data_IF_020962250749
#
_entry.id   IF_020962250749
#
_cell.length_a   1.000
_cell.length_b   1.000
_cell.length_c   1.000
_cell.angle_alpha   90.00
_cell.angle_beta   90.00
_cell.angle_gamma   90.00
#
_symmetry.space_group_name_H-M   'P 1'
#
loop_
_entity.id
_entity.type
_entity.pdbx_description
1 polymer ?
#
# COMPACT_ATOMS: atom_id res chain seq x y z
N UNK A 1 31.40 -10.87 8.64
CA UNK A 1 30.07 -11.47 7.84
C UNK A 1 29.58 -9.92 8.15
N UNK A 2 29.04 -9.01 7.60
CA UNK A 2 28.34 -7.60 7.99
C UNK A 2 27.40 -8.44 9.11
N UNK A 3 27.16 -7.25 10.05
CA UNK A 3 26.19 -7.54 11.12
C UNK A 3 24.65 -6.61 10.53
N UNK A 4 23.42 -6.85 10.72
CA UNK A 4 22.36 -6.10 10.61
C UNK A 4 22.65 -4.49 11.16
N UNK A 5 23.41 -4.28 12.29
CA UNK A 5 23.71 -3.32 12.60
C UNK A 5 24.41 -2.31 11.44
N UNK A 6 25.77 -3.20 10.94
CA UNK A 6 26.79 -2.33 10.12
C UNK A 6 25.59 -2.46 8.91
N UNK A 7 24.89 -2.93 8.09
CA UNK A 7 24.10 -2.33 7.49
C UNK A 7 23.01 -0.79 7.25
N UNK A 8 22.50 -0.81 8.81
CA UNK A 8 21.49 0.07 9.64
C UNK A 8 22.86 1.21 9.49
N UNK A 9 23.83 1.39 9.62
CA UNK A 9 24.91 2.37 9.52
C UNK A 9 24.89 2.84 8.38
N UNK A 10 25.45 1.88 7.32
CA UNK A 10 25.83 2.24 6.15
C UNK A 10 24.18 2.96 5.64
N UNK A 11 23.13 2.76 5.83
CA UNK A 11 22.15 3.44 4.88
C UNK A 11 22.04 4.65 5.55
N UNK A 12 22.33 5.06 7.23
CA UNK A 12 22.29 6.32 7.42
C UNK A 12 23.63 7.58 7.05
N UNK A 13 24.65 6.80 6.89
CA UNK A 13 25.45 7.36 6.06
C UNK A 13 25.23 8.10 4.71
N UNK A 14 24.51 6.89 3.76
CA UNK A 14 24.01 6.99 2.60
C UNK A 14 22.83 8.11 2.94
N UNK A 15 22.07 8.28 3.62
CA UNK A 15 21.09 9.54 3.35
C UNK A 15 21.40 10.41 4.41
N UNK A 16 22.74 10.60 5.24
CA UNK A 16 23.53 11.98 5.30
C UNK A 16 23.86 12.71 3.99
N UNK A 17 24.25 12.06 3.16
CA UNK A 17 24.70 12.44 2.05
C UNK A 17 23.88 13.19 1.15
N UNK A 18 22.29 12.68 1.21
CA UNK A 18 21.14 13.23 0.32
C UNK A 18 21.22 14.43 0.98
N UNK A 19 20.65 15.88 0.06
CA UNK A 19 20.31 17.37 0.57
C UNK A 19 18.85 17.35 0.83
N UNK A 20 18.09 16.40 0.83
CA UNK A 20 16.69 16.15 0.70
C UNK A 20 16.02 16.25 2.51
N UNK A 21 15.02 16.68 2.74
CA UNK A 21 15.03 17.23 4.08
C UNK A 21 14.23 15.87 4.63
N UNK A 22 13.24 14.78 4.24
CA UNK A 22 13.45 13.77 4.29
C UNK A 22 14.42 13.07 4.90
N UNK A 23 15.90 12.86 3.92
CA UNK A 23 16.41 11.81 4.14
C UNK A 23 16.73 12.47 5.98
N UNK A 24 17.45 13.57 5.39
CA UNK A 24 18.02 13.68 7.08
C UNK A 24 17.24 14.02 8.27
N UNK A 25 15.82 14.03 8.41
CA UNK A 25 14.89 13.51 9.13
C UNK A 25 14.91 11.82 9.53
N UNK A 26 15.01 10.96 8.55
CA UNK A 26 14.60 9.39 8.65
C UNK A 26 16.53 9.06 9.32
N UNK A 27 17.54 9.51 8.41
CA UNK A 27 19.05 9.33 9.57
C UNK A 27 18.99 9.74 10.55
N UNK A 28 18.48 10.83 11.22
CA UNK A 28 18.34 11.39 12.17
C UNK A 28 17.54 10.85 13.18
N UNK A 29 16.72 10.00 12.77
CA UNK A 29 16.06 8.88 13.64
C UNK A 29 16.72 7.26 13.61
N UNK A 30 16.98 6.92 12.57
CA UNK A 30 17.83 5.51 13.09
C UNK A 30 19.05 5.90 13.42
N UNK A 31 19.48 7.31 13.15
CA UNK A 31 20.83 7.33 14.49
C UNK A 31 20.61 7.65 15.78
N UNK A 32 19.31 7.65 16.52
CA UNK A 32 18.93 7.36 17.70
C UNK A 32 19.12 6.01 18.59
N UNK A 33 18.39 5.19 17.05
CA UNK A 33 18.52 3.39 17.44
C UNK A 33 19.65 2.78 17.66
N UNK A 34 20.78 3.45 16.40
CA UNK A 34 22.17 2.95 16.41
C UNK A 34 23.17 3.42 17.70
N UNK A 35 23.10 4.73 17.88
CA UNK A 35 23.46 5.09 19.38
C UNK A 35 22.82 5.02 20.47
N UNK A 36 21.93 3.93 20.28
CA UNK A 36 21.32 3.38 21.98
C UNK A 36 20.58 4.14 22.34
N UNK A 37 20.44 5.60 21.83
CA UNK A 37 19.36 5.93 22.96
C UNK A 37 17.92 5.57 22.76
N UNK A 38 17.69 4.74 22.24
CA UNK A 38 16.27 4.34 22.08
C UNK A 38 16.85 2.65 21.88
N UNK A 39 15.82 1.91 22.66
CA UNK A 39 15.98 0.15 22.24
C UNK A 39 15.44 -0.47 21.04
N UNK A 40 14.28 0.54 20.79
CA UNK A 40 13.11 0.31 20.15
C UNK A 40 13.27 1.29 18.43
N UNK A 41 13.59 0.35 18.05
CA UNK A 41 13.50 0.93 16.10
C UNK A 41 12.03 1.40 16.16
N UNK A 42 11.02 0.48 16.11
CA UNK A 42 9.87 1.25 15.50
C UNK A 42 9.18 2.84 16.23
N UNK A 43 9.72 2.55 18.01
CA UNK A 43 9.55 4.11 18.44
C UNK A 43 10.41 5.18 18.08
N UNK A 44 11.90 4.91 17.52
CA UNK A 44 12.87 5.66 16.58
C UNK A 44 12.62 6.54 15.10
N UNK A 45 11.43 5.40 14.97
CA UNK A 45 10.91 5.61 13.43
C UNK A 45 10.12 6.45 13.78
N UNK A 46 9.08 6.48 14.92
CA UNK A 46 7.35 7.12 14.65
C UNK A 46 6.81 5.85 14.18
N UNK A 47 7.23 4.48 14.24
CA UNK A 47 6.39 3.85 13.49
C UNK A 47 5.16 2.67 14.21
N UNK A 48 5.23 3.42 15.83
CA UNK A 48 4.57 2.88 16.81
C UNK A 48 3.11 3.41 16.66
N UNK A 49 1.98 2.95 16.52
CA UNK A 49 0.82 2.91 16.48
C UNK A 49 0.32 3.64 17.89
N UNK A 50 -0.09 5.25 17.25
CA UNK A 50 -0.80 5.50 18.60
C UNK A 50 -2.13 4.93 18.85
N UNK A 51 -2.42 5.37 20.39
CA UNK A 51 -3.64 4.67 20.90
C UNK A 51 -4.84 5.55 20.20
N UNK A 52 -5.83 5.04 19.41
CA UNK A 52 -6.91 5.54 18.70
C UNK A 52 -6.57 5.58 17.35
N UNK A 53 -5.40 5.80 16.39
CA UNK A 53 -4.88 5.94 15.44
C UNK A 53 -4.85 4.98 14.95
N UNK A 54 -5.11 5.07 13.43
CA UNK A 54 -4.90 3.43 12.36
C UNK A 54 -3.12 3.58 12.64
N UNK A 55 -2.99 2.04 12.38
CA UNK A 55 -1.31 1.66 12.05
C UNK A 55 -1.32 2.48 10.77
N UNK A 56 0.26 3.06 10.80
CA UNK A 56 0.74 3.26 9.21
C UNK A 56 0.53 2.18 7.86
N UNK A 57 0.81 0.79 8.50
CA UNK A 57 0.77 -0.36 7.49
C UNK A 57 -0.60 -0.60 6.97
N UNK A 58 -1.78 0.07 7.72
CA UNK A 58 -3.03 0.02 7.44
C UNK A 58 -3.34 1.16 6.56
N UNK A 59 -3.07 2.14 7.30
CA UNK A 59 -3.24 3.33 6.22
C UNK A 59 -2.56 3.43 4.79
N UNK A 60 -1.02 2.66 4.74
CA UNK A 60 -0.61 2.67 3.33
C UNK A 60 -1.37 1.87 2.35
N UNK A 61 -1.82 0.80 3.18
CA UNK A 61 -2.52 -0.31 2.37
C UNK A 61 -3.51 0.17 1.68
N UNK A 62 -4.38 1.15 2.74
CA UNK A 62 -5.68 1.37 2.12
C UNK A 62 -5.09 2.75 0.96
N UNK A 63 -4.11 3.12 0.83
CA UNK A 63 -3.95 4.26 0.10
C UNK A 63 -3.34 3.65 -1.05
N UNK A 64 -2.62 2.82 -0.95
CA UNK A 64 -2.17 2.05 -2.14
C UNK A 64 -3.29 1.39 -2.85
N UNK A 65 -4.38 0.67 -2.11
CA UNK A 65 -5.90 0.07 -2.58
C UNK A 65 -6.28 1.21 -3.39
N UNK A 66 -6.57 2.12 -2.91
CA UNK A 66 -7.45 3.45 -3.67
C UNK A 66 -6.66 4.13 -4.69
N UNK A 67 -5.42 3.88 -4.82
CA UNK A 67 -4.93 4.78 -6.06
C UNK A 67 -4.71 3.47 -7.16
N UNK A 68 -5.13 2.34 -6.37
CA UNK A 68 -5.30 0.84 -7.48
C UNK A 68 -6.50 0.70 -8.48
N UNK A 69 -7.33 1.02 -7.42
CA UNK A 69 -8.86 1.30 -8.07
C UNK A 69 -9.27 2.58 -8.58
N UNK A 70 -8.38 3.87 -8.91
CA UNK A 70 -8.33 5.19 -9.41
C UNK A 70 -7.67 4.54 -10.25
N UNK A 71 -6.69 3.96 -10.72
CA UNK A 71 -5.99 3.33 -11.77
C UNK A 71 -6.86 2.40 -12.79
N UNK A 72 -7.61 1.12 -12.36
CA UNK A 72 -8.36 0.01 -12.88
C UNK A 72 -9.50 0.78 -13.34
N UNK A 73 -10.41 1.75 -12.56
CA UNK A 73 -11.36 2.85 -12.99
C UNK A 73 -10.84 3.37 -14.26
N UNK A 74 -9.60 4.25 -14.46
CA UNK A 74 -9.08 4.81 -15.78
C UNK A 74 -8.53 4.28 -16.59
N UNK A 75 -8.14 2.89 -16.59
CA UNK A 75 -7.63 2.32 -17.51
C UNK A 75 -8.78 1.42 -18.29
N UNK A 76 -9.59 0.79 -17.79
CA UNK A 76 -10.72 -0.18 -18.07
C UNK A 76 -12.15 0.42 -18.28
N UNK A 77 -12.54 1.14 -17.53
CA UNK A 77 -13.82 1.94 -17.61
C UNK A 77 -13.74 3.54 -18.02
N UNK A 78 -12.56 3.63 -18.81
CA UNK A 78 -12.81 5.05 -19.61
C UNK A 78 -13.60 5.99 -19.57
N UNK A 79 -14.77 5.35 -20.58
CA UNK A 79 -16.12 6.00 -21.38
C UNK A 79 -17.76 6.20 -20.06
N UNK A 80 -16.98 5.44 -19.11
CA UNK A 80 -18.29 5.42 -17.87
C UNK A 80 -18.26 6.50 -17.10
N UNK A 81 -19.59 6.95 -16.91
CA UNK A 81 -19.93 7.69 -15.70
C UNK A 81 -18.91 7.25 -14.33
N UNK A 82 -18.50 8.46 -13.25
CA UNK A 82 -18.21 7.79 -12.10
C UNK A 82 -19.40 6.95 -11.38
N UNK A 83 -19.92 7.20 -11.52
CA UNK A 83 -21.22 6.06 -10.61
C UNK A 83 -20.97 4.77 -11.38
N UNK A 84 -21.04 4.36 -12.81
CA UNK A 84 -20.80 3.53 -13.41
C UNK A 84 -19.82 2.81 -13.42
N UNK A 85 -18.61 3.80 -13.55
CA UNK A 85 -17.28 3.12 -13.20
C UNK A 85 -17.56 2.24 -12.09
N UNK A 86 -18.00 2.70 -11.16
CA UNK A 86 -17.72 2.45 -9.03
C UNK A 86 -18.73 1.14 -9.21
N UNK A 87 -19.76 1.15 -9.72
CA UNK A 87 -20.94 -0.16 -10.30
C UNK A 87 -20.31 -1.23 -10.94
N UNK A 88 -19.92 -0.78 -12.12
CA UNK A 88 -18.82 -2.24 -12.80
C UNK A 88 -17.36 -2.62 -12.13
N UNK A 89 -16.34 -1.98 -11.29
CA UNK A 89 -15.75 -2.20 -10.84
C UNK A 89 -15.94 -3.22 -9.72
N UNK A 90 -17.09 -2.72 -8.54
CA UNK A 90 -17.85 -3.52 -7.78
C UNK A 90 -18.10 -4.70 -8.07
N UNK A 91 -19.08 -5.04 -9.34
CA UNK A 91 -19.17 -6.17 -9.96
C UNK A 91 -18.14 -7.24 -10.80
N UNK A 92 -17.10 -6.18 -11.13
CA UNK A 92 -15.97 -7.22 -11.25
C UNK A 92 -15.32 -7.68 -10.56
N UNK A 93 -14.82 -7.23 -8.98
CA UNK A 93 -14.41 -7.42 -7.76
C UNK A 93 -15.48 -9.06 -7.09
N UNK A 94 -16.26 -8.61 -7.08
CA UNK A 94 -17.77 -9.34 -6.31
C UNK A 94 -17.32 -11.43 -7.64
N UNK A 95 -17.42 -10.56 -8.62
CA UNK A 95 -17.28 -12.23 -9.72
C UNK A 95 -15.83 -12.64 -9.53
N UNK A 96 -14.68 -11.68 -9.42
CA UNK A 96 -13.70 -12.49 -9.10
C UNK A 96 -12.77 -13.17 -7.77
N UNK A 97 -13.90 -12.26 -6.70
CA UNK A 97 -13.52 -12.60 -5.53
C UNK A 97 -14.28 -14.05 -4.77
N UNK A 98 -15.70 -14.05 -5.85
CA UNK A 98 -16.53 -15.53 -5.53
C UNK A 98 -15.52 -16.84 -6.63
N UNK A 99 -14.92 -16.34 -7.52
CA UNK A 99 -14.54 -17.57 -7.88
C UNK A 99 -12.52 -17.70 -8.36
N UNK A 100 -11.98 -17.12 -9.02
CA UNK A 100 -10.64 -17.61 -9.15
C UNK A 100 -9.77 -17.13 -7.98
N UNK A 101 -10.35 -15.62 -7.13
CA UNK A 101 -9.63 -15.07 -5.85
C UNK A 101 -9.25 -16.24 -4.90
N UNK A 102 -9.55 -17.61 -4.43
CA UNK A 102 -10.09 -18.47 -4.02
C UNK A 102 -8.51 -19.08 -3.94
N UNK A 103 -8.27 -19.41 -4.84
CA UNK A 103 -6.78 -19.85 -5.57
C UNK A 103 -6.20 -19.07 -5.50
N UNK A 104 -6.31 -17.82 -6.22
CA UNK A 104 -5.13 -16.34 -6.37
C UNK A 104 -4.15 -15.83 -5.28
N UNK A 105 -5.09 -15.74 -4.60
CA UNK A 105 -4.73 -14.91 -2.77
C UNK A 105 -3.43 -15.95 -2.10
N UNK A 106 -3.29 -17.33 -2.69
CA UNK A 106 -2.67 -17.93 -1.93
C UNK A 106 -1.23 -17.92 -2.74
N UNK A 107 -0.94 -17.05 -4.44
CA UNK A 107 0.00 -17.06 -5.22
C UNK A 107 0.76 -15.59 -4.11
N UNK A 108 2.03 -15.68 -4.23
CA UNK A 108 3.05 -14.50 -4.26
C UNK A 108 3.20 -13.49 -5.58
N UNK A 109 2.92 -13.79 -6.75
CA UNK A 109 2.92 -13.38 -7.83
C UNK A 109 1.63 -12.87 -8.60
N UNK A 110 1.06 -12.04 -8.93
CA UNK A 110 -0.06 -12.46 -9.95
C UNK A 110 -0.05 -12.80 -11.32
N UNK A 111 -0.91 -13.82 -10.94
CA UNK A 111 -0.65 -14.80 -12.25
C UNK A 111 -1.45 -14.21 -13.74
N UNK A 112 -1.80 -13.11 -13.67
CA UNK A 112 -2.67 -12.76 -14.99
C UNK A 112 -1.43 -11.23 -15.62
N UNK A 113 -1.55 -11.21 -16.65
CA UNK A 113 -0.97 -9.66 -17.50
C UNK A 113 -1.21 -8.86 -17.19
N UNK A 114 -0.17 -7.66 -17.12
CA UNK A 114 -0.62 -6.35 -15.98
C UNK A 114 -1.91 -5.34 -17.00
N UNK A 115 -2.08 -5.75 -18.01
CA UNK A 115 -2.97 -4.98 -19.21
C UNK A 115 -4.26 -5.72 -18.53
N UNK A 116 -4.50 -6.70 -18.13
CA UNK A 116 -5.47 -7.60 -17.64
C UNK A 116 -6.15 -6.95 -16.66
N UNK A 117 -7.88 -6.79 -16.71
CA UNK A 117 -8.54 -6.56 -15.28
C UNK A 117 -8.66 -7.23 -14.11
N UNK A 118 -8.23 -8.63 -14.39
CA UNK A 118 -7.85 -9.17 -13.52
C UNK A 118 -6.66 -9.50 -12.74
N UNK A 119 -5.66 -8.47 -13.37
CA UNK A 119 -4.37 -8.43 -12.71
C UNK A 119 -4.98 -7.01 -11.82
N UNK A 120 -5.48 -6.12 -12.34
CA UNK A 120 -5.74 -5.14 -11.43
C UNK A 120 -6.79 -5.49 -10.23
N UNK A 121 -7.30 -6.50 -10.41
CA UNK A 121 -8.50 -7.22 -9.42
C UNK A 121 -8.10 -7.77 -8.26
N UNK A 122 -7.01 -8.58 -9.05
CA UNK A 122 -6.06 -9.23 -7.40
C UNK A 122 -5.16 -8.25 -6.94
N UNK A 123 -4.66 -6.90 -7.67
CA UNK A 123 -3.97 -5.90 -6.95
C UNK A 123 -4.89 -5.24 -5.82
N UNK A 124 -6.18 -5.24 -6.10
CA UNK A 124 -7.05 -4.62 -5.34
C UNK A 124 -7.44 -5.63 -4.01
N UNK A 125 -7.67 -6.87 -4.28
CA UNK A 125 -8.08 -7.57 -3.31
C UNK A 125 -7.04 -7.67 -2.53
N UNK A 126 -5.56 -8.80 -3.04
CA UNK A 126 -4.38 -8.56 -1.91
C UNK A 126 -4.17 -7.32 -1.29
N UNK A 127 -4.96 -6.25 -0.92
CA UNK A 127 -5.32 -5.52 -0.15
C UNK A 127 -6.41 -4.97 0.47
N UNK A 128 -7.47 -5.66 0.17
CA UNK A 128 -8.54 -5.42 0.91
C UNK A 128 -9.21 -7.07 1.71
N UNK A 129 -9.89 -6.73 2.76
CA UNK A 129 -10.19 -8.49 2.96
C UNK A 129 -11.30 -9.16 2.44
N UNK A 130 -11.90 -8.21 1.32
CA UNK A 130 -12.78 -8.56 0.60
C UNK A 130 -13.34 -7.56 -0.27
N UNK A 131 -14.55 -7.86 -1.65
CA UNK A 131 -14.43 -7.43 -2.70
C UNK A 131 -15.46 -6.06 -1.64
N UNK A 132 -14.85 -4.54 -2.39
CA UNK A 132 -15.51 -3.21 -2.15
C UNK A 132 -17.19 -3.21 -2.85
N UNK A 133 -17.63 -2.75 -2.09
CA UNK A 133 -19.00 -2.63 -2.80
C UNK A 133 -18.90 -0.85 -3.43
N UNK A 134 -19.91 -1.10 -3.97
CA UNK A 134 -20.37 -0.15 -5.19
C UNK A 134 -19.63 1.66 -4.88
N UNK A 135 -20.58 1.54 -3.20
CA UNK A 135 -20.64 3.10 -2.56
C UNK A 135 -19.61 3.34 -2.12
N UNK A 136 -18.63 2.46 -1.80
CA UNK A 136 -17.68 2.48 -1.28
C UNK A 136 -16.24 2.88 -2.02
N UNK A 137 -16.29 2.62 -3.54
CA UNK A 137 -15.30 2.92 -4.65
C UNK A 137 -16.02 3.96 -4.99
N UNK A 138 -17.09 4.88 -4.88
CA UNK A 138 -17.39 5.86 -5.12
C UNK A 138 -17.27 6.78 -4.04
N UNK A 139 -17.01 6.63 -3.07
CA UNK A 139 -16.10 7.73 -1.93
C UNK A 139 -15.08 7.69 -2.23
N UNK A 140 -14.15 6.58 -2.61
CA UNK A 140 -12.87 6.39 -2.87
C UNK A 140 -12.34 7.29 -4.41
N UNK A 141 -13.39 7.60 -5.57
CA UNK A 141 -13.21 8.12 -6.42
C UNK A 141 -13.32 9.57 -6.32
N UNK A 142 -14.30 10.21 -5.50
CA UNK A 142 -14.61 11.34 -5.09
C UNK A 142 -13.53 12.25 -3.96
N UNK A 143 -12.82 11.36 -3.04
CA UNK A 143 -11.92 11.87 -2.06
C UNK A 143 -10.55 11.67 -3.08
N UNK A 144 -10.24 13.30 -3.02
CA UNK A 144 -8.35 13.42 -3.45
C UNK A 144 -7.59 13.90 -2.24
#
# INVERSE_FOLDING_TARGET
MPTPLDDLIDVVEHLDRLSEPWARNVATRLNRFVSGETRDVAAALDLKQPRGKRAWRTVSLGDARDAAIREAVAKFFPALKPKQQADALAIALGRYEASAWRTDREKQTCPYKASDLHAALWLILTRADHALSAERIRKILVTR
#
